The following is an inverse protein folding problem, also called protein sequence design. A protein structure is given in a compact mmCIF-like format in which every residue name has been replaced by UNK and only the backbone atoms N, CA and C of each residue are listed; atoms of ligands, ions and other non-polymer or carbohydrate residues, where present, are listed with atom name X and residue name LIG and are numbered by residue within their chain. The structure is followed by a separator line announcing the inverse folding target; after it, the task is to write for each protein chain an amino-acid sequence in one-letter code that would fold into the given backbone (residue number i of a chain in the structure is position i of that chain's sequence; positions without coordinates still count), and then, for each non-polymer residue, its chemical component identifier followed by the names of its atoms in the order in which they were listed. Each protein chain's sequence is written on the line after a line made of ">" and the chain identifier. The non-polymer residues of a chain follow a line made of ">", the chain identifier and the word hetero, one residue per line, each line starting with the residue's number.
data_IF_739457126776
#
_entry.id   IF_739457126776
#
_cell.length_a   1.000
_cell.length_b   1.000
_cell.length_c   1.000
_cell.angle_alpha   90.00
_cell.angle_beta   90.00
_cell.angle_gamma   90.00
#
_symmetry.space_group_name_H-M   'P 1'
#
loop_
_entity.id
_entity.type
_entity.pdbx_description
1 polymer ?
#
# COMPACT_ATOMS: atom_id res chain seq x y z
N UNK A 1 -23.44 -3.18 -2.59
CA UNK A 1 -22.36 -3.25 -1.50
C UNK A 1 -22.08 -2.25 -1.22
N UNK A 2 -21.11 -1.95 -0.29
CA UNK A 2 -20.41 -0.70 0.57
C UNK A 2 -19.27 -0.26 -0.50
N UNK A 3 -19.20 1.20 -0.51
CA UNK A 3 -18.18 1.42 -1.34
C UNK A 3 -16.85 0.96 -0.69
N UNK A 4 -15.59 0.98 -1.29
CA UNK A 4 -14.29 0.96 -0.63
C UNK A 4 -14.10 1.71 0.40
N UNK A 5 -14.07 3.84 -0.36
CA UNK A 5 -14.11 4.41 0.46
C UNK A 5 -14.70 4.44 1.88
N UNK A 6 -15.82 4.32 1.91
CA UNK A 6 -16.72 4.05 2.99
C UNK A 6 -16.56 3.18 3.97
N UNK A 7 -16.24 1.76 3.36
CA UNK A 7 -15.28 0.78 4.27
C UNK A 7 -14.51 1.12 4.75
N UNK A 8 -13.25 2.13 4.33
CA UNK A 8 -12.07 1.65 5.08
C UNK A 8 -12.70 3.06 6.14
N UNK A 9 -13.17 4.21 5.95
CA UNK A 9 -13.35 4.96 7.02
C UNK A 9 -14.25 4.76 7.39
N UNK A 10 -15.14 4.15 7.98
CA UNK A 10 -15.93 3.09 9.06
C UNK A 10 -14.85 2.36 9.63
N UNK A 11 -14.53 1.82 9.59
CA UNK A 11 -13.20 0.12 9.90
C UNK A 11 -11.77 -0.04 9.97
N UNK A 12 -11.45 0.89 9.33
CA UNK A 12 -9.72 1.13 9.38
C UNK A 12 -9.52 2.23 9.90
N UNK A 13 -8.38 2.50 10.64
CA UNK A 13 -7.09 3.64 10.80
C UNK A 13 -5.85 3.78 10.24
N UNK A 14 -5.58 4.92 9.94
CA UNK A 14 -4.36 5.13 9.16
C UNK A 14 -3.16 4.90 9.85
N UNK A 15 -2.19 4.53 9.46
CA UNK A 15 -1.03 4.55 10.21
C UNK A 15 0.31 4.67 9.46
N UNK A 16 1.57 5.16 9.57
CA UNK A 16 2.94 4.86 8.93
C UNK A 16 3.32 3.65 8.74
N UNK A 17 3.62 3.22 7.67
CA UNK A 17 4.52 1.85 7.25
C UNK A 17 6.13 1.88 7.43
N UNK A 18 6.47 2.84 7.19
CA UNK A 18 8.13 3.62 7.28
C UNK A 18 8.09 5.08 7.57
N UNK A 19 9.25 5.43 7.83
CA UNK A 19 9.59 6.90 8.14
C UNK A 19 9.39 7.63 7.35
N UNK A 20 9.21 7.25 5.60
CA UNK A 20 9.10 8.37 5.28
C UNK A 20 7.29 7.96 4.89
N UNK A 21 6.26 8.24 5.87
CA UNK A 21 5.24 8.38 5.76
C UNK A 21 4.31 7.04 4.70
N UNK A 22 5.02 6.13 4.11
CA UNK A 22 4.17 5.69 3.34
C UNK A 22 2.69 5.13 4.10
N UNK A 23 1.97 4.76 3.68
CA UNK A 23 0.47 5.27 4.50
C UNK A 23 0.15 3.31 4.38
N UNK A 24 -0.66 3.29 5.79
CA UNK A 24 -0.56 2.03 5.80
C UNK A 24 -2.28 1.84 6.89
N UNK A 25 -3.09 0.71 6.94
CA UNK A 25 -4.26 0.63 7.25
C UNK A 25 -3.87 -0.67 8.57
N UNK A 26 -4.47 -0.31 9.72
CA UNK A 26 -5.18 -1.14 10.46
C UNK A 26 -6.38 -1.06 10.36
N UNK A 27 -7.46 -2.39 11.17
CA UNK A 27 -8.39 -2.57 11.30
C UNK A 27 -8.71 -1.87 12.66
N UNK A 28 -9.98 -1.15 12.88
CA UNK A 28 -10.20 -0.62 13.41
C UNK A 28 -10.86 -1.50 14.95
N UNK A 29 -10.78 -0.81 15.63
CA UNK A 29 -10.74 -1.20 17.23
C UNK A 29 -11.95 -0.91 18.16
N UNK A 30 -12.49 -1.56 18.83
CA UNK A 30 -13.32 -0.50 20.01
C UNK A 30 -12.13 -0.57 20.83
N UNK A 31 -12.85 0.23 22.33
CA UNK A 31 -12.42 1.24 23.11
C UNK A 31 -11.69 -0.31 24.32
N UNK A 32 -11.92 -1.16 24.33
CA UNK A 32 -11.39 -2.69 25.12
C UNK A 32 -10.15 -2.98 24.13
N UNK A 33 -10.07 -2.46 22.78
CA UNK A 33 -8.93 -2.66 21.77
C UNK A 33 -8.73 -3.95 21.11
N UNK A 34 -9.93 -4.70 21.09
CA UNK A 34 -10.18 -5.62 20.24
C UNK A 34 -10.58 -5.01 18.80
N UNK A 35 -10.53 -6.02 18.37
CA UNK A 35 -10.88 -5.79 16.49
C UNK A 35 -12.48 -5.91 16.71
N UNK A 36 -13.03 -4.25 15.78
CA UNK A 36 -14.30 -4.20 15.57
C UNK A 36 -15.35 -5.15 15.17
N UNK A 37 -14.89 -6.32 14.45
CA UNK A 37 -15.40 -7.37 13.79
C UNK A 37 -15.19 -8.80 14.64
N UNK A 38 -14.94 -8.63 15.91
CA UNK A 38 -15.09 -9.59 16.85
C UNK A 38 -16.23 -9.23 17.39
N UNK A 39 -17.17 -10.36 17.89
CA UNK A 39 -18.35 -10.50 18.49
C UNK A 39 -18.10 -11.72 19.68
N UNK A 40 -18.97 -11.95 20.03
CA UNK A 40 -19.15 -12.93 21.48
C UNK A 40 -19.00 -14.38 20.89
N UNK A 41 -19.31 -14.79 19.12
CA UNK A 41 -19.62 -15.94 18.81
C UNK A 41 -17.96 -15.73 18.29
N UNK A 42 -17.57 -14.89 18.00
CA UNK A 42 -16.16 -14.66 17.00
C UNK A 42 -15.95 -13.88 16.11
N UNK A 43 -14.98 -13.99 15.28
CA UNK A 43 -15.15 -12.91 14.30
C UNK A 43 -16.18 -12.88 13.41
N UNK A 44 -16.79 -11.63 13.22
CA UNK A 44 -17.88 -11.31 12.01
C UNK A 44 -18.43 -12.03 10.83
N UNK A 45 -16.66 -11.40 10.03
CA UNK A 45 -15.90 -11.50 8.83
C UNK A 45 -15.38 -12.92 8.60
N UNK A 46 -14.76 -13.64 9.18
CA UNK A 46 -14.34 -15.25 9.55
C UNK A 46 -13.69 -15.34 8.09
N UNK A 47 -14.61 -15.45 7.62
CA UNK A 47 -14.61 -16.29 5.81
C UNK A 47 -13.80 -14.71 5.02
N UNK A 48 -13.48 -14.25 5.58
CA UNK A 48 -12.96 -12.55 4.67
C UNK A 48 -12.14 -12.14 5.66
N UNK A 49 -11.44 -12.67 6.35
CA UNK A 49 -10.19 -11.96 7.35
C UNK A 49 -8.50 -11.93 6.41
N UNK A 50 -8.87 -10.59 6.78
CA UNK A 50 -7.27 -10.08 6.27
C UNK A 50 -6.36 -11.54 6.24
N UNK A 51 -5.36 -11.58 5.34
CA UNK A 51 -4.25 -12.22 5.58
C UNK A 51 -3.22 -12.86 6.79
N UNK A 52 -3.14 -11.14 7.45
CA UNK A 52 -2.10 -11.19 8.80
C UNK A 52 -3.32 -12.22 9.53
N UNK A 53 -4.76 -11.99 9.66
CA UNK A 53 -5.49 -12.64 10.38
C UNK A 53 -5.33 -14.37 10.25
N UNK A 54 -5.41 -14.71 8.96
CA UNK A 54 -5.26 -16.11 8.46
C UNK A 54 -3.98 -16.89 9.11
N UNK A 55 -2.73 -15.81 8.90
CA UNK A 55 -1.41 -16.37 9.38
C UNK A 55 -1.98 -16.85 10.92
N UNK A 56 -2.11 -15.86 12.23
CA UNK A 56 -1.77 -16.65 13.31
C UNK A 56 -2.38 -17.76 13.36
N UNK A 57 -1.36 -18.37 14.67
CA UNK A 57 -0.37 -18.35 15.07
C UNK A 57 0.83 -18.46 14.33
N UNK A 58 0.87 -18.69 12.80
CA UNK A 58 1.87 -18.64 12.18
C UNK A 58 2.45 -17.08 11.40
N UNK A 59 4.02 -16.31 11.33
CA UNK A 59 3.75 -15.41 10.88
C UNK A 59 4.25 -15.91 9.35
N UNK A 60 4.33 -14.41 8.12
CA UNK A 60 4.89 -14.67 6.92
C UNK A 60 5.87 -13.59 7.36
N UNK A 61 6.87 -13.80 6.59
CA UNK A 61 7.77 -12.82 6.61
C UNK A 61 8.47 -13.22 4.97
N UNK A 62 8.42 -11.98 4.44
CA UNK A 62 9.03 -11.67 3.04
C UNK A 62 10.39 -11.28 2.84
N UNK A 63 11.61 -11.74 2.68
CA UNK A 63 13.15 -11.61 2.64
C UNK A 63 13.11 -11.20 1.22
N UNK A 64 13.98 -10.19 1.03
CA UNK A 64 14.65 -9.94 -0.58
C UNK A 64 16.21 -10.31 0.10
N UNK A 65 16.40 -11.28 -0.81
CA UNK A 65 18.02 -11.77 -0.64
C UNK A 65 18.44 -10.59 -1.15
N UNK A 66 19.65 -10.45 -1.03
CA UNK A 66 20.71 -9.04 -1.89
C UNK A 66 21.83 -10.18 -2.89
N UNK A 67 20.98 -11.52 -2.76
CA UNK A 67 22.19 -12.09 -3.66
C UNK A 67 21.79 -12.73 -5.19
N UNK A 68 20.02 -13.32 -4.53
CA UNK A 68 19.28 -14.42 -5.50
C UNK A 68 18.16 -13.58 -6.14
N UNK A 69 18.02 -13.69 -7.23
CA UNK A 69 16.47 -13.22 -8.28
C UNK A 69 14.87 -13.55 -7.30
N UNK A 70 15.04 -14.66 -6.46
CA UNK A 70 14.13 -15.00 -5.80
C UNK A 70 13.81 -14.41 -4.57
N UNK A 71 12.52 -13.92 -3.84
CA UNK A 71 12.16 -13.81 -2.75
C UNK A 71 12.24 -14.96 -2.13
N UNK A 72 12.63 -14.99 -0.57
CA UNK A 72 11.90 -16.19 0.25
C UNK A 72 11.13 -15.78 1.49
N UNK A 73 10.12 -16.94 1.18
CA UNK A 73 9.38 -16.43 2.38
C UNK A 73 9.34 -17.46 3.50
N UNK A 74 9.53 -16.65 4.79
CA UNK A 74 10.09 -17.46 6.10
C UNK A 74 8.72 -17.47 6.95
N UNK A 75 8.64 -18.51 7.73
CA UNK A 75 7.76 -18.72 8.24
C UNK A 75 8.05 -18.93 9.70
N UNK A 76 7.39 -18.00 10.59
CA UNK A 76 7.22 -18.09 12.13
C UNK A 76 6.43 -18.46 12.58
N UNK A 77 6.68 -19.15 14.01
CA UNK A 77 5.52 -19.89 14.60
C UNK A 77 5.67 -18.75 16.56
N UNK A 78 4.47 -18.07 16.65
CA UNK A 78 4.27 -17.25 17.11
C UNK A 78 3.90 -18.18 18.49
N UNK A 79 4.01 -18.50 19.68
CA UNK A 79 4.06 -18.88 21.04
C UNK A 79 3.88 -18.06 22.24
N UNK A 80 2.35 -17.87 22.50
CA UNK A 80 1.93 -17.50 23.40
C UNK A 80 1.12 -17.93 24.13
N UNK A 81 1.01 -17.81 26.14
CA UNK A 81 0.18 -18.77 26.48
C UNK A 81 -0.94 -18.91 26.22
N UNK A 82 -1.62 -17.60 25.98
CA UNK A 82 -3.21 -17.97 25.79
C UNK A 82 -3.68 -18.36 24.17
N UNK A 83 -2.99 -18.90 23.15
CA UNK A 83 -2.94 -19.72 21.97
C UNK A 83 -3.06 -21.31 22.44
N UNK A 84 -4.12 -21.52 22.47
CA UNK A 84 -4.21 -23.08 23.21
C UNK A 84 -4.37 -23.98 21.49
N UNK A 85 -4.00 -23.44 20.48
CA UNK A 85 -4.01 -24.44 19.32
C UNK A 85 -2.59 -25.10 19.23
N UNK A 86 -1.59 -24.88 19.84
CA UNK A 86 -0.45 -25.80 19.98
C UNK A 86 -0.46 -26.70 21.14
N UNK A 87 -1.75 -26.69 21.79
CA UNK A 87 -1.82 -28.14 22.84
C UNK A 87 -2.73 -29.03 21.87
N UNK A 88 -2.81 -29.12 20.75
CA UNK A 88 -3.77 -29.75 20.12
C UNK A 88 -3.16 -31.24 19.65
N UNK A 89 -3.88 -32.38 19.10
CA UNK A 89 -3.13 -33.21 18.61
C UNK A 89 -3.15 -33.26 17.53
N UNK A 90 -3.33 -32.05 16.58
CA UNK A 90 -3.26 -32.31 14.94
C UNK A 90 -2.08 -31.47 14.80
N UNK A 91 -1.41 -32.58 14.10
CA UNK A 91 0.09 -31.36 13.59
C UNK A 91 -0.22 -31.58 11.67
N UNK A 92 0.59 -30.43 11.99
CA UNK A 92 0.32 -30.05 10.22
C UNK A 92 1.30 -29.33 9.69
N UNK A 93 1.70 -29.52 8.43
CA UNK A 93 2.85 -28.86 7.70
C UNK A 93 2.69 -27.17 7.69
N UNK A 94 3.61 -26.26 7.14
CA UNK A 94 3.13 -25.04 7.23
C UNK A 94 1.97 -24.43 5.63
N UNK A 95 2.33 -25.78 4.87
CA UNK A 95 2.00 -25.86 3.74
C UNK A 95 0.26 -26.31 3.83
N UNK A 96 0.00 -27.58 4.46
CA UNK A 96 -1.30 -27.79 4.96
C UNK A 96 -1.73 -26.49 5.74
N UNK A 97 -1.44 -25.87 6.43
CA UNK A 97 -1.81 -25.09 7.47
C UNK A 97 -2.33 -23.71 6.78
N UNK A 98 -1.32 -22.86 5.77
CA UNK A 98 -2.13 -22.59 4.52
C UNK A 98 -3.41 -22.56 3.51
N UNK A 99 -2.99 -24.23 3.27
CA UNK A 99 -3.99 -24.49 2.53
C UNK A 99 -5.66 -24.13 3.34
N UNK A 100 -5.57 -25.08 4.49
CA UNK A 100 -6.64 -24.87 5.62
C UNK A 100 -7.06 -23.48 5.70
N UNK A 101 -6.18 -22.39 5.94
CA UNK A 101 -6.55 -21.52 6.04
C UNK A 101 -6.81 -20.12 5.20
N UNK A 102 -6.81 -21.25 3.79
CA UNK A 102 -7.44 -20.32 2.58
C UNK A 102 -6.59 -19.43 2.37
N UNK A 103 -5.27 -19.30 2.68
CA UNK A 103 -4.23 -18.02 2.51
C UNK A 103 -3.24 -17.71 0.85
N UNK A 104 -3.60 -18.92 0.62
CA UNK A 104 -2.57 -19.27 -0.43
C UNK A 104 -2.91 -17.80 -1.99
N UNK A 105 -4.05 -18.18 -2.77
CA UNK A 105 -4.50 -17.02 -3.35
C UNK A 105 -3.93 -15.91 -2.92
N UNK A 106 -4.23 -15.15 -2.08
CA UNK A 106 -4.05 -13.90 -1.29
C UNK A 106 -2.54 -13.60 -1.23
N UNK A 107 -1.78 -14.50 -1.22
CA UNK A 107 0.10 -14.05 -0.77
C UNK A 107 0.18 -13.87 -2.15
N UNK A 108 -0.45 -14.77 -3.03
CA UNK A 108 0.05 -15.12 -4.25
C UNK A 108 -0.42 -13.34 -5.57
N UNK A 109 -1.31 -13.56 -5.01
CA UNK A 109 -1.84 -11.92 -5.09
C UNK A 109 -0.84 -10.99 -4.47
N UNK A 110 -0.90 -11.16 -3.14
CA UNK A 110 -0.02 -9.77 -2.40
C UNK A 110 1.34 -9.91 -2.81
N UNK A 111 2.10 -10.80 -3.47
CA UNK A 111 3.26 -11.01 -3.50
C UNK A 111 3.87 -9.71 -4.31
N UNK A 112 3.67 -9.10 -5.82
CA UNK A 112 3.76 -8.08 -5.96
C UNK A 112 3.77 -6.78 -5.32
N UNK A 113 2.98 -6.41 -4.29
CA UNK A 113 2.87 -5.60 -3.05
C UNK A 113 3.65 -5.70 -2.61
N UNK A 114 4.18 -6.87 -1.95
CA UNK A 114 5.52 -7.06 -0.93
C UNK A 114 7.07 -6.50 -1.39
N UNK A 115 7.01 -7.19 -2.69
CA UNK A 115 7.96 -6.74 -3.75
C UNK A 115 8.57 -4.94 -3.84
N UNK A 116 6.80 -4.37 -4.28
CA UNK A 116 7.30 -2.81 -4.12
C UNK A 116 7.83 -2.26 -2.55
N UNK A 117 6.77 -2.73 -1.74
CA UNK A 117 7.42 -2.76 -0.07
C UNK A 117 9.28 -2.73 0.14
N UNK A 118 8.95 -3.71 -0.42
CA UNK A 118 10.76 -4.06 -0.08
C UNK A 118 11.54 -3.52 -0.43
N UNK A 119 11.43 -3.30 -1.84
CA UNK A 119 12.30 -2.55 -2.50
C UNK A 119 12.47 -0.86 -2.26
N UNK A 120 10.99 -0.46 -1.80
CA UNK A 120 10.87 0.96 -1.40
C UNK A 120 11.84 1.04 0.00
N UNK A 121 11.78 0.40 1.07
CA UNK A 121 12.50 0.08 2.12
C UNK A 121 14.07 -0.33 1.70
N UNK A 122 14.07 -0.91 0.61
CA UNK A 122 15.80 -1.21 0.44
C UNK A 122 16.62 0.17 -0.12
N UNK A 123 16.11 0.93 -0.85
CA UNK A 123 16.39 2.01 -1.45
C UNK A 123 16.79 3.20 -0.79
N UNK A 124 18.16 3.27 -0.75
CA UNK A 124 19.29 4.04 0.43
C UNK A 124 18.32 5.57 0.61
N UNK A 125 19.39 6.16 1.42
CA UNK A 125 18.67 7.44 1.60
C UNK A 125 18.73 8.47 0.47
N UNK A 126 19.42 8.53 -0.77
CA UNK A 126 19.59 8.98 -2.14
C UNK A 126 17.52 9.28 -2.41
N UNK A 127 17.15 8.34 -2.33
CA UNK A 127 15.65 8.38 -3.13
C UNK A 127 14.98 9.27 -2.51
N UNK A 128 14.72 9.37 -1.19
CA UNK A 128 14.06 10.62 -0.41
C UNK A 128 12.89 10.63 0.01
N UNK A 129 12.17 11.32 0.32
CA UNK A 129 10.39 11.09 1.02
C UNK A 129 9.59 11.12 -0.89
N UNK A 130 9.05 9.83 -1.09
CA UNK A 130 8.38 9.92 -1.92
C UNK A 130 6.91 11.51 -2.18
N UNK A 131 6.90 12.02 -2.96
CA UNK A 131 5.77 13.38 -2.91
C UNK A 131 4.35 12.64 -2.46
N UNK A 132 3.99 13.52 -2.01
CA UNK A 132 2.39 13.76 -1.21
C UNK A 132 1.42 12.79 -2.53
N UNK A 133 1.84 13.16 -3.77
CA UNK A 133 1.07 12.90 -5.09
C UNK A 133 0.96 11.51 -4.77
N UNK A 134 2.18 11.15 -4.95
CA UNK A 134 2.53 9.87 -5.20
C UNK A 134 2.49 8.74 -3.96
N UNK A 135 2.70 9.20 -2.75
CA UNK A 135 1.83 8.65 -1.45
C UNK A 135 0.11 8.30 -1.45
N UNK A 136 -0.24 9.53 -1.94
CA UNK A 136 -1.64 9.37 -2.32
C UNK A 136 -2.21 8.33 -3.36
N UNK A 137 -1.54 8.29 -4.33
CA UNK A 137 -1.73 7.01 -5.77
C UNK A 137 -1.54 5.63 -5.12
N UNK A 138 -0.13 5.49 -4.26
CA UNK A 138 -0.29 4.07 -3.59
C UNK A 138 -1.03 3.91 -2.70
N UNK A 139 -1.90 5.21 -1.91
CA UNK A 139 -3.09 4.29 -0.72
C UNK A 139 -4.18 4.12 -1.54
N UNK A 140 -4.25 4.53 -2.92
CA UNK A 140 -5.81 4.74 -4.00
C UNK A 140 -5.36 3.22 -4.51
N UNK A 141 -4.35 2.81 -4.87
CA UNK A 141 -4.15 1.66 -5.46
C UNK A 141 -4.34 0.24 -4.37
N UNK A 142 -3.56 0.47 -3.53
CA UNK A 142 -3.45 -0.47 -2.51
C UNK A 142 -4.66 -0.85 -1.58
N UNK A 143 -5.61 0.23 -1.20
CA UNK A 143 -6.43 0.05 -0.25
C UNK A 143 -7.93 0.77 -0.95
N UNK A 144 -7.67 1.53 -1.83
CA UNK A 144 -9.19 2.75 -2.07
C UNK A 144 -9.34 2.03 -3.51
N UNK A 145 -9.62 0.86 -3.66
CA UNK A 145 -10.01 0.26 -5.37
C UNK A 145 -10.50 1.01 -6.12
N UNK A 146 -12.16 1.66 -5.51
CA UNK A 146 -13.25 2.13 -5.56
C UNK A 146 -12.76 3.45 -6.53
N UNK A 147 -12.12 4.50 -6.11
CA UNK A 147 -11.27 5.92 -5.92
C UNK A 147 -10.41 5.50 -6.95
N UNK A 148 -9.54 4.43 -6.76
CA UNK A 148 -8.64 4.44 -7.74
C UNK A 148 -9.20 3.78 -9.05
N UNK A 149 -10.02 2.91 -9.46
CA UNK A 149 -10.45 3.06 -10.71
C UNK A 149 -11.56 3.62 -11.07
N UNK A 150 -11.92 4.75 -10.69
CA UNK A 150 -12.48 6.30 -10.92
C UNK A 150 -11.66 7.28 -11.54
N UNK A 151 -10.22 7.19 -10.66
CA UNK A 151 -8.89 7.76 -11.00
C UNK A 151 -8.33 7.50 -12.46
N UNK A 152 -8.33 5.50 -12.78
CA UNK A 152 -7.91 5.23 -14.00
C UNK A 152 -8.52 5.57 -14.96
N UNK A 153 -9.75 5.39 -14.83
CA UNK A 153 -11.32 5.97 -15.80
C UNK A 153 -11.40 7.82 -16.27
N UNK A 154 -10.30 8.18 -15.69
CA UNK A 154 -10.44 9.48 -16.11
C UNK A 154 -10.10 10.33 -16.75
N UNK A 155 -10.34 11.11 -17.64
CA UNK A 155 -10.04 11.78 -18.65
C UNK A 155 -8.58 12.25 -18.87
N UNK A 156 -8.05 12.56 -17.63
CA UNK A 156 -6.59 12.92 -17.22
C UNK A 156 -5.95 11.95 -17.16
N UNK A 157 -5.86 10.97 -16.95
CA UNK A 157 -5.43 9.40 -17.33
C UNK A 157 -5.16 8.88 -18.53
N UNK A 158 -6.60 8.91 -18.76
CA UNK A 158 -6.90 8.17 -20.49
C UNK A 158 -5.87 9.13 -21.41
N UNK A 159 -6.18 9.92 -21.45
CA UNK A 159 -4.89 11.65 -21.91
C UNK A 159 -3.38 10.73 -21.72
N UNK A 160 -3.60 10.74 -20.82
CA UNK A 160 -1.41 10.26 -20.30
C UNK A 160 -1.43 8.96 -21.08
N UNK A 161 -1.98 7.89 -20.53
CA UNK A 161 -1.26 6.29 -21.22
C UNK A 161 -2.07 6.06 -22.33
N UNK A 162 -1.52 5.05 -22.63
CA UNK A 162 -2.16 4.50 -23.93
C UNK A 162 -2.45 2.84 -23.92
N UNK A 163 -3.40 2.85 -23.61
CA UNK A 163 -4.19 1.82 -23.16
C UNK A 163 -5.53 1.40 -24.26
N UNK A 164 -5.66 0.13 -24.81
CA UNK A 164 -6.71 -0.32 -25.70
C UNK A 164 -8.29 0.32 -24.89
N UNK A 165 -9.42 -0.70 -25.56
CA UNK A 165 -10.48 0.09 -25.25
C UNK A 165 -11.15 -1.09 -24.39
N UNK A 166 -10.32 -2.77 -24.33
CA UNK A 166 -10.52 -3.57 -24.20
C UNK A 166 -9.77 -3.79 -22.91
N UNK A 167 -8.80 -3.20 -22.83
CA UNK A 167 -7.70 -2.92 -21.51
C UNK A 167 -8.64 -2.02 -20.47
N UNK A 168 -9.18 -0.82 -20.94
CA UNK A 168 -10.21 -0.29 -19.68
C UNK A 168 -11.26 -0.85 -19.50
N UNK A 169 -12.03 -1.72 -20.40
CA UNK A 169 -12.97 -2.10 -20.10
C UNK A 169 -12.92 -3.54 -19.04
N UNK A 170 -11.97 -3.85 -19.20
CA UNK A 170 -10.98 -5.07 -18.14
C UNK A 170 -10.80 -4.24 -16.62
N UNK A 171 -10.15 -3.10 -17.06
CA UNK A 171 -9.87 -2.38 -15.49
C UNK A 171 -11.18 -1.67 -15.31
N UNK A 172 -12.47 -1.47 -15.24
CA UNK A 172 -13.49 -0.80 -14.86
C UNK A 172 -13.98 -2.27 -14.37
N UNK A 173 -13.64 -2.96 -14.89
CA UNK A 173 -15.12 -4.27 -14.47
C UNK A 173 -14.31 -5.36 -13.39
N UNK A 174 -13.08 -5.33 -13.33
CA UNK A 174 -12.49 -6.64 -12.78
C UNK A 174 -11.37 -5.84 -12.19
N UNK A 175 -11.63 -6.23 -10.51
CA UNK A 175 -10.97 -5.24 -9.07
C UNK A 175 -9.74 -6.46 -9.46
N UNK A 176 -9.60 -7.46 -9.38
CA UNK A 176 -7.72 -8.55 -9.93
C UNK A 176 -7.24 -7.67 -11.09
N UNK A 177 -7.76 -7.59 -11.99
CA UNK A 177 -7.03 -6.92 -12.99
C UNK A 177 -6.74 -5.35 -12.96
N UNK A 178 -7.43 -4.49 -11.82
CA UNK A 178 -7.00 -3.13 -11.84
C UNK A 178 -6.17 -3.21 -10.50
N UNK A 179 -6.02 -3.97 -9.85
CA UNK A 179 -4.83 -4.05 -8.32
C UNK A 179 -3.74 -4.48 -9.04
N UNK A 180 -3.42 -5.42 -9.90
CA UNK A 180 -2.35 -5.58 -10.93
C UNK A 180 -2.10 -4.57 -11.53
N UNK A 181 -2.52 -3.49 -11.86
CA UNK A 181 -2.54 -2.72 -13.37
C UNK A 181 -1.75 -1.93 -12.11
N UNK A 182 -2.48 -1.35 -10.82
CA UNK A 182 -2.09 -0.32 -9.71
C UNK A 182 -0.10 -0.68 -9.00
N UNK A 183 -0.28 -2.08 -9.21
CA UNK A 183 0.89 -2.58 -8.60
C UNK A 183 2.17 -2.06 -10.56
N UNK A 184 1.97 -2.27 -11.45
CA UNK A 184 2.65 -1.52 -12.58
C UNK A 184 2.81 -0.17 -12.16
N UNK A 185 1.50 0.87 -12.20
CA UNK A 185 1.58 1.83 -12.16
C UNK A 185 2.64 2.34 -10.78
N UNK A 186 2.32 1.60 -9.78
CA UNK A 186 2.99 2.42 -8.69
C UNK A 186 4.48 1.90 -8.43
N UNK A 187 5.15 1.16 -9.71
CA UNK A 187 6.51 1.06 -10.18
C UNK A 187 7.05 2.05 -10.66
N UNK A 188 5.89 2.09 -11.94
CA UNK A 188 6.65 3.57 -12.97
C UNK A 188 6.71 4.78 -12.11
N UNK A 189 5.73 5.03 -11.29
CA UNK A 189 5.83 6.15 -10.52
C UNK A 189 7.10 6.13 -9.37
N UNK A 190 7.02 5.31 -8.62
CA UNK A 190 7.82 5.15 -8.08
C UNK A 190 9.66 5.06 -7.85
N UNK A 191 9.79 4.00 -9.27
CA UNK A 191 11.22 3.45 -9.66
C UNK A 191 11.23 3.80 -10.86
N UNK A 192 10.90 4.64 -11.63
CA UNK A 192 10.76 4.79 -12.53
C UNK A 192 10.47 3.57 -13.75
N UNK A 193 10.20 2.41 -13.10
CA UNK A 193 9.95 1.08 -14.28
C UNK A 193 8.40 1.68 -15.27
N UNK A 194 9.04 2.12 -16.56
CA UNK A 194 8.06 2.65 -17.42
C UNK A 194 7.55 1.34 -18.41
N UNK A 195 6.55 0.58 -17.38
CA UNK A 195 5.94 -0.76 -17.98
C UNK A 195 4.76 -0.26 -19.26
N UNK A 196 3.69 0.90 -18.27
CA UNK A 196 2.84 1.15 -18.97
C UNK A 196 3.20 2.48 -19.86
N UNK A 197 2.96 1.76 -21.30
CA UNK A 197 2.88 2.91 -22.62
C UNK A 197 2.23 4.11 -22.17
N UNK A 198 3.01 5.21 -22.26
CA UNK A 198 2.31 6.58 -22.39
C UNK A 198 2.14 7.16 -23.69
N UNK A 199 1.56 7.83 -23.65
CA UNK A 199 1.00 8.63 -25.17
C UNK A 199 2.11 9.28 -25.31
N UNK A 200 2.35 9.70 -26.83
CA UNK A 200 3.23 10.75 -27.23
C UNK A 200 3.58 12.26 -26.93
N UNK A 201 4.17 13.11 -26.38
CA UNK A 201 3.80 14.56 -25.96
C UNK A 201 3.03 14.53 -24.52
N UNK A 202 2.76 13.47 -24.18
CA UNK A 202 1.31 13.37 -23.08
C UNK A 202 2.31 14.38 -21.75
N UNK A 203 3.65 13.84 -21.44
CA UNK A 203 4.45 13.96 -19.78
C UNK A 203 4.61 15.97 -20.41
N UNK A 204 4.85 16.09 -21.80
CA UNK A 204 5.21 17.49 -22.16
C UNK A 204 4.31 18.52 -22.06
N UNK A 205 2.88 17.83 -22.03
CA UNK A 205 1.36 18.89 -22.39
C UNK A 205 1.19 18.63 -20.73
N UNK A 206 1.32 17.55 -20.08
CA UNK A 206 1.23 17.78 -19.02
C UNK A 206 2.00 18.88 -17.66
N UNK A 207 3.28 18.98 -17.97
CA UNK A 207 4.14 19.89 -17.84
C UNK A 207 3.55 21.05 -17.88
N UNK A 208 3.45 21.71 -19.14
CA UNK A 208 3.13 22.76 -19.69
C UNK A 208 1.92 23.45 -19.20
N UNK A 209 0.74 22.13 -19.05
CA UNK A 209 -0.21 22.56 -18.35
C UNK A 209 -0.83 22.90 -16.62
N UNK A 210 0.35 21.88 -16.26
CA UNK A 210 0.73 22.62 -14.68
C UNK A 210 1.43 23.24 -14.53
N UNK A 211 2.56 24.43 -14.88
CA UNK A 211 3.19 24.82 -15.07
C UNK A 211 3.64 25.54 -13.57
N UNK A 212 2.66 26.43 -14.11
CA UNK A 212 2.04 27.65 -13.20
C UNK A 212 1.92 26.80 -11.72
N UNK A 213 0.90 25.60 -11.37
CA UNK A 213 0.71 25.10 -10.35
C UNK A 213 2.09 24.55 -9.43
N UNK A 214 2.79 24.17 -10.52
CA UNK A 214 4.19 23.04 -10.04
C UNK A 214 5.47 24.70 -9.52
N UNK A 215 5.21 26.10 -10.09
CA UNK A 215 6.02 26.67 -9.89
C UNK A 215 5.38 27.18 -8.28
N UNK A 216 3.97 27.63 -8.31
CA UNK A 216 3.53 28.01 -7.35
C UNK A 216 3.93 26.85 -5.48
N UNK A 217 3.45 25.95 -6.54
CA UNK A 217 4.15 24.70 -5.43
C UNK A 217 5.76 25.09 -4.82
N UNK A 218 6.50 24.52 -5.83
CA UNK A 218 7.58 25.05 -5.72
C UNK A 218 7.85 26.51 -4.66
N UNK A 219 7.45 27.71 -4.47
CA UNK A 219 7.55 28.42 -4.05
C UNK A 219 6.72 28.60 -2.52
N UNK A 220 6.21 27.72 -2.29
CA UNK A 220 5.54 27.49 -1.02
C UNK A 220 6.07 26.57 -0.17
N UNK A 221 6.73 25.61 -0.93
CA UNK A 221 8.09 24.84 -0.32
C UNK A 221 9.44 25.82 0.33
N UNK A 222 9.60 26.13 -0.53
CA UNK A 222 10.78 27.04 -0.13
C UNK A 222 10.48 27.94 0.73
N UNK A 223 9.15 28.99 0.84
CA UNK A 223 8.66 29.44 1.57
C UNK A 223 9.03 28.97 3.46
N UNK A 224 8.20 27.92 3.28
CA UNK A 224 8.23 26.74 4.31
C UNK A 224 9.50 26.47 4.81
N UNK A 225 10.60 26.05 3.95
CA UNK A 225 11.60 25.75 4.30
C UNK A 225 12.38 26.92 5.18
N UNK A 226 12.35 28.05 4.63
CA UNK A 226 12.87 29.08 4.49
C UNK A 226 12.63 29.33 6.40
N UNK A 227 10.92 29.05 6.62
CA UNK A 227 10.40 29.59 8.00
C UNK A 227 11.34 28.82 8.69
N UNK A 228 11.29 27.26 8.85
CA UNK A 228 11.38 26.57 9.56
C UNK A 228 12.65 26.93 9.80
N UNK A 229 13.76 26.93 8.81
CA UNK A 229 15.00 27.34 8.72
C UNK A 229 14.95 28.48 9.95
N UNK A 230 14.02 29.65 9.53
CA UNK A 230 14.25 30.82 10.59
C UNK A 230 13.85 30.44 12.10
N UNK A 231 13.07 29.89 12.02
CA UNK A 231 12.16 29.20 13.52
C UNK A 231 13.47 28.64 14.14
N UNK A 232 13.99 27.74 13.36
CA UNK A 232 15.19 27.25 14.44
C UNK A 232 16.28 27.70 14.59
N UNK A 233 16.40 29.12 13.76
CA UNK A 233 17.85 30.10 13.94
C UNK A 233 17.08 30.97 15.33
N UNK A 234 16.06 31.35 15.34
CA UNK A 234 15.75 31.89 16.43
C UNK A 234 15.88 31.48 17.59
N UNK A 235 15.08 29.83 17.35
CA UNK A 235 15.09 29.38 18.62
C UNK A 235 16.43 28.48 19.31
N UNK A 236 17.73 28.56 18.30
CA UNK A 236 18.77 28.42 19.14
C UNK A 236 19.97 30.08 19.51
N UNK A 237 19.24 30.50 19.56
CA UNK A 237 19.96 32.38 19.95
C UNK A 237 18.59 32.53 21.37
N UNK A 238 17.63 32.46 21.71
CA UNK A 238 16.93 32.59 22.48
C UNK A 238 17.04 31.77 23.96
N UNK A 239 18.37 30.36 23.53
CA UNK A 239 18.88 29.08 24.34
C UNK A 239 19.85 29.66 24.74
N UNK A 240 20.69 30.69 24.76
CA UNK A 240 22.08 31.23 25.13
C UNK A 240 21.71 32.33 26.01
#
# INVERSE_FOLDING_TARGET
>A
GMDTTEFLAAHTVPFELDMHGVPGLKLRTDDDGACLFMKEEGCSVYNDRPTACRYYPSGLLSMKSISEESDERHFLLIKEDHCKGHDEDQIQTIGEYRKEQGVEEYDDLNLEWYQIILKKKSTGPSIGKPSDMSLQMFFMASYDVDRFRRFVMSDAFIKMYDLTDEEYAELETDDIALMKFGFKLMKQVFFGELTIKEREGAWEQRVEERKEILDYRKQVEISKHEQKTEEARNASIDDD
#
